data_IF_356976781420
#
_entry.id   IF_356976781420
#
_cell.length_a   1.000
_cell.length_b   1.000
_cell.length_c   1.000
_cell.angle_alpha   90.00
_cell.angle_beta   90.00
_cell.angle_gamma   90.00
#
_symmetry.space_group_name_H-M   'P 1'
#
loop_
_entity.id
_entity.type
_entity.pdbx_description
1 polymer ?
#
# COMPACT_ATOMS: atom_id res chain seq x y z
N UNK A 1 10.43 53.63 44.22
CA UNK A 1 9.93 53.68 45.17
C UNK A 1 9.42 51.71 45.68
N UNK A 2 10.19 51.48 46.41
CA UNK A 2 9.80 50.07 47.18
C UNK A 2 9.47 48.74 46.29
N UNK A 3 10.29 47.72 46.31
CA UNK A 3 10.82 46.58 47.83
C UNK A 3 10.26 45.63 46.95
N UNK A 4 10.93 44.64 46.68
CA UNK A 4 11.66 43.68 47.21
C UNK A 4 10.67 42.79 48.06
N UNK A 5 10.56 41.62 47.66
CA UNK A 5 10.86 40.56 48.85
C UNK A 5 11.06 38.99 48.46
N UNK A 6 12.39 38.29 48.19
CA UNK A 6 13.01 36.94 48.43
C UNK A 6 12.01 35.76 49.60
N UNK A 7 12.08 34.92 49.03
CA UNK A 7 12.86 34.01 50.42
C UNK A 7 12.57 32.50 49.67
N UNK A 8 13.42 31.49 49.36
CA UNK A 8 14.27 30.86 50.15
C UNK A 8 14.17 29.65 51.05
N UNK A 9 14.56 28.56 50.19
CA UNK A 9 15.17 27.77 51.44
C UNK A 9 13.81 26.59 51.75
N UNK A 10 14.52 24.50 51.77
CA UNK A 10 15.26 24.33 51.99
C UNK A 10 14.58 22.63 51.96
N UNK A 11 16.16 21.95 51.51
CA UNK A 11 15.92 20.29 51.43
C UNK A 11 16.27 19.96 52.44
N UNK A 12 16.06 18.74 52.77
CA UNK A 12 16.57 17.88 53.88
C UNK A 12 16.22 16.38 53.26
N UNK A 13 17.13 15.47 53.50
CA UNK A 13 17.84 14.07 53.00
C UNK A 13 17.60 13.29 54.42
N UNK A 14 17.67 11.99 53.98
CA UNK A 14 17.88 11.23 54.82
C UNK A 14 17.06 9.66 54.25
N UNK A 15 18.20 9.07 53.92
CA UNK A 15 18.88 7.99 54.20
C UNK A 15 18.89 6.94 55.47
N UNK A 16 18.32 5.88 55.52
CA UNK A 16 19.05 4.81 56.12
C UNK A 16 18.84 3.53 55.77
N UNK A 17 19.87 2.56 55.78
CA UNK A 17 19.91 1.41 55.27
C UNK A 17 19.99 0.17 55.83
N UNK A 18 19.79 -0.72 55.86
CA UNK A 18 20.52 -2.34 56.28
C UNK A 18 19.34 -3.17 57.05
N UNK A 19 19.38 -4.57 56.90
CA UNK A 19 20.24 -5.49 56.50
C UNK A 19 19.90 -6.95 57.24
N UNK A 20 19.98 -8.33 56.48
CA UNK A 20 20.25 -9.01 56.77
C UNK A 20 19.15 -10.19 57.05
N UNK A 21 18.87 -11.01 56.28
CA UNK A 21 19.14 -12.93 56.41
C UNK A 21 18.61 -13.79 57.48
N UNK A 22 17.51 -14.36 57.59
CA UNK A 22 17.82 -16.15 57.72
C UNK A 22 16.78 -16.90 57.19
N UNK A 23 16.90 -17.94 56.51
CA UNK A 23 16.38 -19.58 56.65
C UNK A 23 15.44 -19.87 57.84
N UNK A 24 14.12 -20.41 56.52
CA UNK A 24 13.39 -21.09 57.73
C UNK A 24 12.41 -22.03 56.92
N UNK A 25 12.49 -23.20 56.93
CA UNK A 25 11.80 -24.36 55.39
C UNK A 25 10.58 -24.72 56.40
N UNK A 26 9.65 -24.12 56.11
CA UNK A 26 8.39 -25.56 56.23
C UNK A 26 7.34 -25.58 55.09
N UNK A 27 7.18 -26.91 55.05
CA UNK A 27 5.65 -27.15 53.81
C UNK A 27 4.34 -26.52 54.79
N UNK A 28 3.41 -26.65 54.24
CA UNK A 28 2.17 -26.88 54.09
C UNK A 28 1.07 -25.94 53.22
N UNK A 29 0.28 -26.69 52.34
CA UNK A 29 -0.98 -26.66 52.09
C UNK A 29 -1.79 -25.52 52.22
N UNK A 30 -2.20 -24.59 51.80
CA UNK A 30 -3.39 -23.79 51.74
C UNK A 30 -3.78 -23.00 50.55
N UNK A 31 -5.12 -23.21 49.65
CA UNK A 31 -5.77 -22.68 48.72
C UNK A 31 -5.58 -20.85 48.88
N UNK A 32 -5.55 -19.73 48.01
CA UNK A 32 -5.95 -18.84 47.65
C UNK A 32 -5.60 -18.45 46.46
N UNK A 33 -6.48 -17.83 45.76
CA UNK A 33 -6.90 -16.96 44.40
C UNK A 33 -5.75 -16.06 44.44
N UNK A 34 -4.63 -16.58 43.56
CA UNK A 34 -4.22 -15.01 42.81
C UNK A 34 -4.37 -14.42 41.11
N UNK A 35 -5.56 -13.57 41.32
CA UNK A 35 -5.72 -13.27 39.84
C UNK A 35 -4.02 -12.64 39.18
N UNK A 36 -3.72 -13.15 38.44
CA UNK A 36 -2.75 -13.12 37.27
C UNK A 36 -3.56 -11.98 36.33
N UNK A 37 -2.97 -11.70 35.05
CA UNK A 37 -3.43 -11.29 33.86
C UNK A 37 -3.07 -12.10 32.50
N UNK A 38 -4.40 -13.21 32.56
CA UNK A 38 -3.94 -14.16 31.55
C UNK A 38 -3.40 -13.21 30.34
N UNK A 39 -2.54 -13.40 30.12
CA UNK A 39 -1.84 -13.95 28.87
C UNK A 39 -2.49 -14.59 27.71
N UNK A 40 -3.13 -14.07 26.65
CA UNK A 40 -4.40 -14.29 26.08
C UNK A 40 -3.88 -15.46 25.04
N UNK A 41 -4.08 -16.66 25.32
CA UNK A 41 -2.67 -17.72 24.76
C UNK A 41 -4.19 -19.00 24.79
N UNK A 42 -5.39 -18.40 24.34
CA UNK A 42 -6.08 -19.50 24.04
C UNK A 42 -5.76 -20.60 23.30
N UNK A 43 -5.29 -21.54 23.60
CA UNK A 43 -5.14 -22.82 23.29
C UNK A 43 -6.08 -23.69 22.67
N UNK A 44 -6.89 -23.59 21.75
CA UNK A 44 -7.75 -24.70 21.47
C UNK A 44 -6.91 -25.47 20.79
N UNK A 45 -6.91 -26.75 21.57
CA UNK A 45 -6.02 -27.98 20.93
C UNK A 45 -6.45 -28.26 20.15
N UNK A 46 -5.22 -28.78 18.49
CA UNK A 46 -5.52 -29.10 17.57
C UNK A 46 -6.66 -30.10 17.57
N UNK A 47 -7.34 -30.10 16.97
CA UNK A 47 -8.50 -30.73 16.38
C UNK A 47 -7.53 -31.65 15.84
N UNK A 48 -7.51 -33.46 16.53
CA UNK A 48 -6.38 -34.56 15.97
C UNK A 48 -6.72 -34.54 14.33
N UNK A 49 -5.42 -34.33 13.45
CA UNK A 49 -5.35 -34.68 12.19
C UNK A 49 -5.54 -33.23 11.19
N UNK A 50 -5.39 -32.22 11.59
CA UNK A 50 -5.45 -30.94 10.43
C UNK A 50 -4.51 -30.49 10.58
N UNK A 51 -4.02 -29.81 9.34
CA UNK A 51 -3.25 -29.63 9.08
C UNK A 51 -3.15 -27.72 9.38
N UNK A 52 -2.68 -27.37 9.70
CA UNK A 52 -2.69 -25.34 10.46
C UNK A 52 -1.81 -24.63 9.44
N UNK A 53 -1.98 -23.64 8.43
CA UNK A 53 -1.41 -23.25 8.16
C UNK A 53 -1.67 -21.63 8.24
N UNK A 54 -0.10 -20.92 8.24
CA UNK A 54 0.07 -19.61 8.72
C UNK A 54 -0.27 -18.79 7.50
N UNK A 55 -0.64 -17.55 7.53
CA UNK A 55 -0.48 -16.63 6.64
C UNK A 55 0.25 -15.40 7.32
N UNK A 56 1.00 -14.79 7.21
CA UNK A 56 1.47 -13.41 7.02
C UNK A 56 1.04 -11.87 6.49
N UNK A 57 0.27 -11.42 6.05
CA UNK A 57 -0.17 -10.14 5.60
C UNK A 57 0.42 -8.92 5.95
N UNK A 58 0.68 -7.36 5.66
CA UNK A 58 0.07 -6.29 5.95
C UNK A 58 -0.82 -5.74 6.11
N UNK A 59 -1.39 -4.41 6.22
CA UNK A 59 -2.41 -3.69 6.44
C UNK A 59 -4.08 -4.25 6.19
N UNK A 60 -4.84 -4.42 5.08
CA UNK A 60 -6.28 -4.81 5.27
C UNK A 60 -6.30 -5.81 4.17
N UNK A 61 -5.17 -6.28 4.24
CA UNK A 61 -5.35 -7.69 2.76
C UNK A 61 -6.02 -8.25 2.31
N UNK A 62 -7.10 -8.49 2.63
CA UNK A 62 -8.40 -8.81 2.56
C UNK A 62 -9.03 -9.34 2.58
N UNK A 63 -8.00 -10.52 2.22
CA UNK A 63 -8.34 -12.46 2.22
C UNK A 63 -9.15 -12.88 3.08
N UNK A 64 -9.24 -12.62 4.49
CA UNK A 64 -9.98 -13.45 5.18
C UNK A 64 -11.63 -12.53 5.30
N UNK A 65 -11.48 -11.75 5.03
CA UNK A 65 -12.44 -10.14 5.17
C UNK A 65 -13.76 -10.56 4.29
N UNK A 66 -12.67 -11.00 2.50
CA UNK A 66 -13.54 -11.60 1.32
C UNK A 66 -14.14 -13.19 1.80
N UNK A 67 -13.93 -13.54 2.78
CA UNK A 67 -13.84 -14.78 3.30
C UNK A 67 -13.35 -16.22 2.63
N UNK A 68 -12.23 -15.74 1.82
CA UNK A 68 -11.67 -16.97 1.39
C UNK A 68 -10.76 -17.78 1.71
N UNK A 69 -10.25 -17.62 3.32
CA UNK A 69 -9.99 -18.37 4.18
C UNK A 69 -10.89 -19.52 4.46
N UNK A 70 -12.49 -19.16 4.83
CA UNK A 70 -13.93 -19.90 4.98
C UNK A 70 -14.42 -21.18 3.89
N UNK A 71 -14.03 -20.24 2.84
CA UNK A 71 -14.07 -20.83 1.37
C UNK A 71 -13.43 -22.22 1.06
N UNK A 72 -11.75 -21.87 1.73
CA UNK A 72 -10.97 -22.79 1.26
C UNK A 72 -11.04 -24.02 2.41
N UNK A 73 -10.86 -23.34 3.77
CA UNK A 73 -11.23 -24.43 4.65
C UNK A 73 -12.76 -25.82 4.20
N UNK A 74 -13.43 -24.99 3.92
CA UNK A 74 -14.93 -25.66 3.51
C UNK A 74 -14.81 -26.85 2.50
N UNK A 75 -13.95 -26.57 1.49
CA UNK A 75 -13.61 -27.27 0.74
C UNK A 75 -12.44 -28.15 1.21
N UNK A 76 -11.48 -27.82 1.92
CA UNK A 76 -10.38 -28.55 2.59
C UNK A 76 -10.39 -29.11 4.12
N UNK A 77 -11.39 -29.62 4.23
CA UNK A 77 -11.68 -30.22 6.04
C UNK A 77 -10.38 -30.46 6.90
N UNK A 78 -9.23 -30.64 6.29
CA UNK A 78 -8.10 -31.10 7.21
C UNK A 78 -7.17 -30.06 7.25
N UNK A 79 -7.39 -29.12 6.43
CA UNK A 79 -6.57 -27.74 7.11
C UNK A 79 -7.49 -26.67 7.69
N UNK A 80 -6.62 -25.83 7.94
CA UNK A 80 -7.28 -24.50 9.63
C UNK A 80 -5.84 -23.32 9.05
N UNK A 81 -6.97 -22.62 8.75
CA UNK A 81 -5.98 -21.21 8.01
C UNK A 81 -6.01 -20.23 9.35
N UNK A 82 -4.85 -19.60 9.80
CA UNK A 82 -4.34 -18.55 10.62
C UNK A 82 -4.09 -17.05 10.18
N UNK A 83 -4.44 -15.88 10.35
CA UNK A 83 -4.04 -14.86 9.94
C UNK A 83 -3.22 -14.28 10.67
N UNK A 84 -1.85 -13.74 10.67
CA UNK A 84 -1.25 -12.60 11.14
C UNK A 84 -1.24 -11.19 10.41
N UNK A 85 -1.30 -10.06 11.07
CA UNK A 85 -1.51 -8.79 10.28
C UNK A 85 -0.22 -8.30 10.75
N UNK A 86 0.54 -7.11 10.17
CA UNK A 86 1.31 -5.91 10.65
C UNK A 86 0.65 -4.85 9.81
N UNK A 87 -0.06 -3.61 10.25
CA UNK A 87 -0.89 -2.32 10.02
C UNK A 87 0.07 -1.82 8.86
N UNK A 88 1.18 -1.90 9.04
CA UNK A 88 1.92 -0.99 7.80
C UNK A 88 2.91 -2.01 7.25
N UNK A 89 3.26 -1.62 5.96
CA UNK A 89 4.39 -2.43 5.31
C UNK A 89 5.69 -1.74 5.80
N UNK A 90 5.28 -0.83 5.60
CA UNK A 90 6.92 -0.30 6.53
C UNK A 90 7.74 -1.05 8.17
N UNK A 91 6.50 -1.25 8.63
CA UNK A 91 6.96 -2.06 10.06
C UNK A 91 6.95 -3.78 9.72
N UNK A 92 5.92 -4.03 8.68
CA UNK A 92 5.86 -5.70 8.37
C UNK A 92 6.95 -6.14 7.29
N UNK A 93 8.18 -5.41 6.37
CA UNK A 93 8.92 -5.58 5.38
C UNK A 93 10.43 -5.88 6.00
N UNK A 94 11.18 -5.55 6.80
CA UNK A 94 12.20 -5.40 7.29
C UNK A 94 12.49 -6.65 8.56
N UNK A 95 11.27 -6.64 9.13
CA UNK A 95 10.30 -8.03 9.70
C UNK A 95 11.02 -9.36 8.68
N UNK A 96 10.26 -9.32 7.60
CA UNK A 96 9.94 -10.31 7.19
C UNK A 96 11.54 -10.91 6.27
N UNK A 97 12.36 -9.54 5.95
CA UNK A 97 13.93 -9.96 5.66
C UNK A 97 14.65 -10.58 6.95
N UNK A 98 14.55 -9.47 7.98
CA UNK A 98 14.73 -10.56 9.50
C UNK A 98 14.72 -12.14 8.98
N UNK A 99 13.25 -12.35 9.57
CA UNK A 99 12.74 -13.70 9.39
C UNK A 99 13.08 -14.71 8.39
N UNK A 100 13.55 -14.33 6.94
CA UNK A 100 14.00 -14.79 6.16
C UNK A 100 15.49 -15.08 6.19
N UNK A 101 16.48 -13.83 6.87
CA UNK A 101 17.56 -14.48 7.15
C UNK A 101 18.04 -15.08 8.01
N UNK A 102 16.93 -15.50 9.07
CA UNK A 102 17.35 -16.41 9.91
C UNK A 102 16.47 -17.77 9.98
N UNK A 103 15.75 -17.97 9.23
CA UNK A 103 14.74 -19.08 8.70
C UNK A 103 13.53 -19.17 9.57
N UNK A 104 13.48 -18.45 10.70
CA UNK A 104 12.56 -18.93 12.17
C UNK A 104 11.70 -16.98 12.04
N UNK A 105 10.55 -17.35 12.63
CA UNK A 105 9.57 -16.20 12.72
C UNK A 105 8.70 -16.16 11.77
N UNK A 106 8.78 -17.10 10.62
CA UNK A 106 8.06 -17.05 9.08
C UNK A 106 6.07 -17.57 9.41
N UNK A 107 5.96 -17.17 8.72
CA UNK A 107 4.69 -18.08 8.52
C UNK A 107 4.34 -18.75 7.32
N UNK A 108 3.54 -19.49 7.02
CA UNK A 108 4.11 -20.72 5.68
C UNK A 108 3.48 -20.04 4.31
N UNK A 109 2.42 -18.99 4.65
CA UNK A 109 2.61 -17.75 3.49
C UNK A 109 2.87 -16.53 3.42
N UNK A 110 3.62 -15.96 2.98
CA UNK A 110 4.29 -14.46 3.42
C UNK A 110 3.58 -13.60 2.16
N UNK A 111 2.82 -12.74 2.47
CA UNK A 111 2.92 -10.98 1.57
C UNK A 111 4.01 -10.24 1.50
N UNK A 112 4.28 -9.81 -0.01
CA UNK A 112 5.08 -9.10 -0.51
C UNK A 112 4.59 -8.18 -1.33
N UNK A 113 4.72 -7.00 -0.91
CA UNK A 113 4.26 -5.54 -1.70
C UNK A 113 5.01 -5.47 -3.12
N UNK A 114 4.81 -5.13 -3.60
CA UNK A 114 5.08 -4.95 -5.61
C UNK A 114 6.65 -4.04 -5.43
N UNK A 115 6.26 -2.92 -4.71
CA UNK A 115 7.55 -2.14 -4.61
C UNK A 115 9.06 -2.98 -4.36
N UNK A 116 8.75 -4.00 -3.13
CA UNK A 116 9.97 -4.91 -2.67
C UNK A 116 9.61 -6.01 -3.26
N UNK A 117 9.14 -6.62 -4.53
CA UNK A 117 9.39 -7.91 -4.90
C UNK A 117 10.92 -8.22 -5.46
N UNK A 118 11.31 -7.10 -5.77
CA UNK A 118 12.31 -6.84 -6.92
C UNK A 118 13.52 -7.37 -5.59
N UNK A 119 13.46 -6.83 -4.64
CA UNK A 119 14.81 -7.22 -3.78
C UNK A 119 14.65 -8.52 -3.20
N UNK A 120 13.07 -9.15 -2.87
CA UNK A 120 12.89 -10.46 -2.63
C UNK A 120 12.96 -11.02 -3.89
N UNK A 121 12.73 -11.01 -4.57
CA UNK A 121 13.54 -11.91 -5.98
C UNK A 121 15.22 -12.33 -6.30
N UNK A 122 15.65 -11.16 -6.17
CA UNK A 122 17.05 -10.63 -6.57
C UNK A 122 18.06 -11.69 -5.10
N UNK A 123 17.08 -11.26 -4.14
CA UNK A 123 18.28 -11.39 -2.54
C UNK A 123 17.78 -12.51 -1.60
N UNK A 124 16.58 -13.06 -2.01
CA UNK A 124 15.86 -14.15 -1.11
C UNK A 124 15.19 -14.96 -1.97
N UNK A 125 15.12 -15.00 -3.04
CA UNK A 125 14.08 -16.36 -4.15
C UNK A 125 15.11 -17.59 -3.56
N UNK A 126 16.28 -17.79 -3.08
CA UNK A 126 16.95 -19.23 -2.83
C UNK A 126 16.02 -19.46 -1.54
N UNK A 127 15.32 -18.92 -0.59
CA UNK A 127 14.95 -19.14 0.25
C UNK A 127 13.43 -19.44 0.58
N UNK A 128 12.92 -18.99 -1.26
CA UNK A 128 11.07 -19.37 -1.14
C UNK A 128 10.96 -20.51 -2.15
N UNK A 129 9.93 -21.12 -2.22
CA UNK A 129 9.65 -22.55 -3.03
C UNK A 129 9.27 -21.93 -4.19
N UNK A 130 9.22 -22.81 -5.24
CA UNK A 130 9.03 -22.42 -6.72
C UNK A 130 7.44 -22.77 -6.85
N UNK A 131 6.39 -21.38 -6.96
CA UNK A 131 4.86 -21.69 -6.88
C UNK A 131 4.67 -21.78 -8.52
N UNK A 132 5.67 -21.83 -9.05
CA UNK A 132 5.17 -22.09 -10.62
C UNK A 132 4.58 -23.70 -10.89
N UNK A 133 5.19 -24.58 -10.09
CA UNK A 133 4.67 -25.74 -9.77
C UNK A 133 4.04 -26.12 -9.02
N UNK A 134 3.33 -25.45 -8.34
CA UNK A 134 2.09 -25.69 -7.14
C UNK A 134 0.82 -25.90 -8.44
N UNK A 135 0.21 -26.82 -7.32
CA UNK A 135 -1.40 -27.31 -8.03
C UNK A 135 -2.03 -26.42 -7.83
N UNK A 136 -2.62 -25.52 -8.87
CA UNK A 136 -3.91 -24.84 -9.28
C UNK A 136 -3.15 -23.52 -10.25
N UNK A 137 -1.65 -23.30 -9.80
CA UNK A 137 -0.65 -22.66 -10.42
C UNK A 137 -1.21 -22.57 -11.73
N UNK A 138 -1.42 -21.34 -12.72
CA UNK A 138 -1.58 -21.05 -14.01
C UNK A 138 -1.02 -19.90 -14.65
N UNK A 139 0.22 -20.01 -15.20
CA UNK A 139 0.92 -18.70 -15.85
C UNK A 139 0.33 -18.29 -17.16
N UNK A 140 -0.52 -18.86 -17.24
CA UNK A 140 -1.52 -18.32 -18.59
C UNK A 140 -2.35 -16.97 -18.08
N UNK A 141 -2.91 -17.25 -16.83
CA UNK A 141 -4.24 -16.85 -16.39
C UNK A 141 -3.86 -15.71 -15.62
N UNK A 142 -2.68 -15.31 -15.59
CA UNK A 142 -1.94 -13.73 -15.48
C UNK A 142 -1.83 -12.88 -16.27
N UNK A 143 -1.51 -11.65 -15.76
CA UNK A 143 -0.89 -10.66 -17.04
C UNK A 143 1.05 -11.25 -16.53
N UNK A 144 1.41 -11.36 -18.13
CA UNK A 144 2.95 -11.75 -18.24
C UNK A 144 3.66 -10.75 -17.25
N UNK A 145 4.02 -9.76 -17.70
CA UNK A 145 4.61 -9.00 -16.15
C UNK A 145 4.44 -9.18 -15.35
N UNK A 146 2.86 -9.07 -14.65
CA UNK A 146 3.30 -9.33 -13.10
C UNK A 146 3.73 -10.75 -12.80
N UNK A 147 3.64 -12.12 -13.59
CA UNK A 147 4.10 -13.03 -13.19
C UNK A 147 5.61 -12.88 -13.14
N UNK A 148 6.23 -12.22 -14.35
CA UNK A 148 7.86 -12.08 -14.42
C UNK A 148 8.26 -11.28 -13.28
N UNK A 149 7.66 -10.59 -12.38
CA UNK A 149 7.47 -9.59 -11.29
C UNK A 149 8.23 -10.53 -10.10
N UNK A 150 7.24 -11.63 -10.18
CA UNK A 150 7.56 -12.67 -8.90
C UNK A 150 8.32 -13.71 -9.45
N UNK A 151 9.24 -13.58 -10.48
CA UNK A 151 10.39 -14.97 -11.38
C UNK A 151 11.62 -14.29 -11.44
N UNK A 152 12.35 -15.00 -10.45
CA UNK A 152 13.91 -15.08 -10.56
C UNK A 152 14.71 -14.97 -12.27
N UNK A 153 15.57 -14.43 -12.20
CA UNK A 153 16.63 -14.81 -13.01
C UNK A 153 16.70 -16.34 -13.74
N UNK A 154 16.49 -17.35 -12.90
CA UNK A 154 16.78 -18.48 -12.82
C UNK A 154 15.95 -19.38 -12.94
N UNK A 155 14.93 -18.32 -13.31
CA UNK A 155 13.56 -19.03 -14.14
C UNK A 155 12.38 -19.36 -12.66
N UNK A 156 12.72 -19.44 -11.62
CA UNK A 156 11.85 -20.01 -10.46
C UNK A 156 10.97 -18.62 -10.33
N UNK A 157 9.67 -19.11 -10.09
CA UNK A 157 8.50 -17.86 -9.75
C UNK A 157 8.48 -18.30 -8.01
N UNK A 158 8.82 -17.01 -7.68
CA UNK A 158 8.84 -17.23 -5.88
C UNK A 158 7.99 -16.31 -5.45
N UNK A 159 6.41 -15.10 -6.17
CA UNK A 159 5.45 -15.49 -5.99
C UNK A 159 4.66 -15.42 -7.01
N UNK A 160 3.76 -15.57 -6.25
CA UNK A 160 1.99 -15.19 -7.17
C UNK A 160 1.64 -14.08 -6.93
N UNK A 161 0.98 -13.47 -8.09
CA UNK A 161 0.34 -11.97 -8.26
C UNK A 161 -0.93 -11.86 -7.07
N UNK A 162 -1.14 -10.91 -6.28
CA UNK A 162 -2.74 -10.81 -5.76
C UNK A 162 -3.62 -9.80 -6.58
N UNK A 163 -3.27 -8.76 -6.59
CA UNK A 163 -3.35 -7.57 -7.40
C UNK A 163 -2.51 -6.82 -8.04
N UNK A 164 -2.74 -5.44 -8.43
CA UNK A 164 -2.37 -4.83 -9.29
C UNK A 164 -3.11 -3.79 -8.85
N UNK A 165 -2.58 -2.67 -9.36
CA UNK A 165 -2.79 -1.23 -8.73
C UNK A 165 -3.53 -0.12 -9.81
N UNK A 166 -4.03 -0.61 -10.77
CA UNK A 166 -4.44 0.57 -12.11
C UNK A 166 -5.05 1.75 -11.40
N UNK A 167 -4.54 2.56 -12.23
CA UNK A 167 -5.47 4.20 -11.29
C UNK A 167 -5.75 4.72 -12.33
N UNK A 168 -7.02 5.61 -11.92
CA UNK A 168 -7.96 6.19 -12.17
C UNK A 168 -8.11 8.08 -11.35
N UNK A 169 -8.54 8.60 -11.92
CA UNK A 169 -8.62 10.38 -11.14
C UNK A 169 -10.28 9.97 -10.67
N UNK A 170 -9.97 9.83 -8.84
CA UNK A 170 -11.38 10.37 -8.35
C UNK A 170 -11.35 11.76 -8.35
N UNK A 171 -12.59 12.15 -8.25
CA UNK A 171 -12.63 13.45 -8.63
C UNK A 171 -14.57 13.82 -7.57
N UNK A 172 -14.88 15.40 -7.34
CA UNK A 172 -15.34 15.30 -6.61
C UNK A 172 -16.15 16.06 -7.62
N UNK A 173 -17.55 15.76 -8.14
CA UNK A 173 -18.63 16.01 -8.89
C UNK A 173 -19.01 17.37 -8.47
N UNK A 174 -18.92 17.79 -7.02
CA UNK A 174 -19.60 19.08 -6.52
C UNK A 174 -18.76 20.52 -6.64
N UNK A 175 -17.60 19.48 -6.27
CA UNK A 175 -16.62 20.74 -6.61
C UNK A 175 -16.70 21.03 -8.13
N UNK A 176 -16.47 20.42 -9.04
CA UNK A 176 -16.34 20.67 -10.54
C UNK A 176 -17.07 21.51 -10.73
N UNK A 177 -18.67 20.68 -10.67
CA UNK A 177 -19.79 21.61 -10.43
C UNK A 177 -19.92 23.34 -10.36
N UNK A 178 -19.60 23.44 -9.18
CA UNK A 178 -19.33 24.66 -8.58
C UNK A 178 -18.14 25.63 -8.92
N UNK A 179 -17.12 24.71 -10.10
CA UNK A 179 -16.03 25.62 -10.50
C UNK A 179 -16.31 25.44 -11.83
N UNK A 180 -17.46 25.16 -12.30
CA UNK A 180 -17.53 25.12 -13.86
C UNK A 180 -17.14 24.48 -14.69
N UNK A 181 -17.05 23.03 -14.15
CA UNK A 181 -16.22 22.30 -14.93
C UNK A 181 -17.22 20.85 -15.30
N UNK A 182 -17.23 20.49 -16.20
CA UNK A 182 -17.95 18.89 -16.40
C UNK A 182 -18.22 18.33 -15.08
N UNK A 183 -18.91 17.36 -14.96
CA UNK A 183 -19.43 16.61 -13.81
C UNK A 183 -19.41 15.07 -14.55
N UNK A 184 -19.48 14.79 -15.99
CA UNK A 184 -19.61 13.27 -15.91
C UNK A 184 -18.33 12.74 -16.38
N UNK A 185 -18.25 11.78 -16.05
CA UNK A 185 -16.90 10.95 -15.93
C UNK A 185 -16.16 10.93 -17.15
N UNK A 186 -16.75 11.22 -18.55
CA UNK A 186 -16.36 11.32 -19.75
C UNK A 186 -15.54 12.25 -20.43
N UNK A 187 -16.52 12.87 -19.47
CA UNK A 187 -16.25 14.70 -20.04
C UNK A 187 -14.97 14.76 -19.31
N UNK A 188 -14.64 14.61 -17.78
CA UNK A 188 -14.08 14.98 -17.17
C UNK A 188 -12.86 14.08 -17.69
N UNK A 189 -12.82 12.95 -17.78
CA UNK A 189 -11.47 11.96 -18.45
C UNK A 189 -11.06 13.11 -19.94
N UNK A 190 -11.90 13.86 -20.73
CA UNK A 190 -11.56 14.43 -22.20
C UNK A 190 -10.27 15.58 -21.46
N UNK A 191 -10.82 16.14 -20.30
CA UNK A 191 -10.07 17.18 -20.18
C UNK A 191 -8.64 17.14 -19.91
N UNK A 192 -8.32 15.53 -19.83
CA UNK A 192 -6.99 15.34 -19.29
C UNK A 192 -5.92 14.18 -20.07
N UNK A 193 -7.22 13.99 -20.93
CA UNK A 193 -6.64 12.68 -22.01
C UNK A 193 -5.44 12.40 -22.54
N UNK A 194 -4.74 11.04 -22.25
CA UNK A 194 -3.09 11.25 -22.84
C UNK A 194 -1.79 12.27 -22.06
N UNK A 195 -2.50 12.97 -21.42
CA UNK A 195 -1.40 14.33 -21.36
C UNK A 195 -1.27 14.88 -19.61
N UNK A 196 -0.37 14.24 -18.73
CA UNK A 196 -0.44 15.20 -17.65
C UNK A 196 -0.19 16.63 -17.56
N UNK A 197 0.33 17.45 -18.51
CA UNK A 197 0.26 18.26 -18.56
C UNK A 197 -1.38 19.41 -18.71
N UNK A 198 -1.88 18.40 -19.16
CA UNK A 198 -3.58 19.06 -19.39
C UNK A 198 -4.03 18.71 -18.16
N UNK A 199 -3.91 17.34 -17.23
CA UNK A 199 -4.37 17.81 -16.21
C UNK A 199 -3.78 19.11 -15.24
N UNK A 200 -2.83 19.37 -15.15
CA UNK A 200 -2.16 20.54 -14.73
C UNK A 200 -3.28 21.83 -15.06
N UNK A 201 -3.57 21.75 -16.27
CA UNK A 201 -3.82 23.26 -16.95
C UNK A 201 -5.60 23.14 -16.41
N UNK A 202 -6.13 21.65 -16.37
CA UNK A 202 -7.36 21.29 -15.59
C UNK A 202 -7.25 22.00 -14.15
N UNK A 203 -6.57 22.29 -13.48
CA UNK A 203 -6.09 22.33 -12.12
C UNK A 203 -6.34 23.86 -12.35
N UNK A 204 -5.69 24.64 -13.11
CA UNK A 204 -5.16 25.64 -13.36
C UNK A 204 -6.75 26.59 -13.50
N UNK A 205 -7.92 25.73 -14.46
CA UNK A 205 -8.85 25.99 -14.59
C UNK A 205 -9.66 25.83 -13.38
N UNK A 206 -10.11 25.18 -12.49
CA UNK A 206 -10.52 24.74 -11.53
C UNK A 206 -9.97 25.96 -10.05
N UNK A 207 -8.78 26.10 -10.48
CA UNK A 207 -8.75 27.20 -9.00
C UNK A 207 -9.26 28.73 -9.71
N UNK A 208 -9.61 29.30 -10.56
CA UNK A 208 -10.06 30.33 -11.14
C UNK A 208 -11.27 30.03 -10.21
N UNK A 209 -12.32 29.50 -10.08
CA UNK A 209 -13.69 29.16 -9.67
C UNK A 209 -13.42 28.01 -8.48
N UNK A 210 -12.96 28.30 -7.94
CA UNK A 210 -12.50 26.62 -6.86
C UNK A 210 -13.30 27.40 -5.35
N UNK A 211 -14.47 26.83 -4.69
CA UNK A 211 -14.90 27.24 -3.68
C UNK A 211 -13.34 27.59 -2.55
N UNK A 212 -13.92 28.46 -1.50
CA UNK A 212 -12.44 28.95 -0.75
C UNK A 212 -12.38 27.55 0.19
N UNK A 213 -11.02 27.33 -0.05
CA UNK A 213 -10.52 26.38 0.84
C UNK A 213 -10.26 25.18 -0.10
N UNK A 214 -11.25 24.86 -1.46
CA UNK A 214 -10.79 23.61 -1.74
C UNK A 214 -9.62 23.94 -3.07
N UNK A 215 -9.03 22.90 -3.38
CA UNK A 215 -7.71 22.19 -3.96
C UNK A 215 -7.92 21.83 -5.03
N UNK A 216 -7.23 22.18 -6.55
CA UNK A 216 -7.64 21.07 -7.59
C UNK A 216 -6.55 19.13 -6.88
N UNK A 217 -5.50 19.07 -6.12
CA UNK A 217 -4.93 18.08 -6.08
C UNK A 217 -4.98 17.81 -4.18
N UNK A 218 -4.57 16.77 -3.75
CA UNK A 218 -4.44 16.22 -2.33
C UNK A 218 -2.99 16.75 -1.78
N UNK A 219 -1.94 16.70 -2.61
CA UNK A 219 -0.71 16.65 -2.55
C UNK A 219 0.15 16.82 -3.68
N UNK A 220 1.32 17.71 -3.90
CA UNK A 220 2.46 17.48 -4.97
C UNK A 220 3.09 15.68 -4.73
N UNK A 221 3.54 15.58 -3.93
CA UNK A 221 4.11 13.85 -4.02
C UNK A 221 2.95 12.99 -4.49
N UNK A 222 1.75 12.64 -4.56
CA UNK A 222 0.78 11.93 -5.20
C UNK A 222 0.53 12.16 -6.44
N UNK A 223 0.93 13.30 -7.02
CA UNK A 223 1.18 14.16 -8.37
C UNK A 223 1.88 13.02 -9.48
N UNK A 224 3.30 13.44 -8.57
CA UNK A 224 4.81 12.88 -9.06
C UNK A 224 4.85 11.11 -9.22
N UNK A 225 4.02 10.47 -8.16
CA UNK A 225 3.81 9.41 -7.93
C UNK A 225 2.99 8.78 -9.19
N UNK A 226 2.16 9.38 -9.60
CA UNK A 226 0.74 9.15 -10.43
C UNK A 226 1.38 9.36 -12.16
N UNK A 227 2.39 10.23 -11.91
CA UNK A 227 3.61 10.46 -13.44
C UNK A 227 3.86 9.78 -13.63
N UNK A 228 5.09 9.21 -12.41
CA UNK A 228 6.44 8.60 -12.29
C UNK A 228 5.67 7.29 -12.99
N UNK A 229 4.82 6.72 -12.10
CA UNK A 229 3.95 5.58 -12.23
C UNK A 229 3.61 5.38 -14.31
N UNK A 230 3.49 6.10 -14.73
CA UNK A 230 3.26 6.06 -15.94
C UNK A 230 4.12 5.63 -17.24
N UNK A 231 5.13 5.27 -16.44
CA UNK A 231 6.74 4.80 -17.81
C UNK A 231 6.98 3.84 -16.96
N UNK A 232 7.72 3.33 -17.85
CA UNK A 232 7.89 2.22 -18.17
C UNK A 232 9.54 2.31 -17.09
N UNK A 233 10.30 3.07 -17.84
CA UNK A 233 11.62 3.47 -17.06
C UNK A 233 11.65 4.29 -15.79
N UNK A 234 11.93 3.63 -14.43
CA UNK A 234 11.54 4.80 -13.24
C UNK A 234 13.13 4.91 -12.98
N UNK A 235 13.54 4.16 -11.52
CA UNK A 235 14.38 4.48 -11.24
C UNK A 235 15.70 3.49 -11.36
N UNK A 236 15.24 2.26 -12.18
CA UNK A 236 16.51 1.54 -12.52
C UNK A 236 16.35 1.32 -13.90
N UNK A 237 16.99 1.24 -14.85
CA UNK A 237 16.91 0.39 -16.17
C UNK A 237 16.93 -0.58 -16.65
N UNK A 238 17.21 -1.26 -17.49
CA UNK A 238 17.06 -2.82 -18.37
C UNK A 238 17.57 -3.79 -17.42
N UNK A 239 19.28 -2.95 -17.14
CA UNK A 239 20.35 -3.43 -16.74
C UNK A 239 20.68 -3.81 -15.25
N UNK A 240 19.47 -3.25 -14.73
CA UNK A 240 19.12 -3.04 -12.93
C UNK A 240 20.35 -1.63 -12.51
N UNK A 241 20.77 -0.96 -13.55
CA UNK A 241 21.30 0.22 -13.18
C UNK A 241 20.47 1.23 -12.27
N UNK A 242 20.78 2.36 -11.22
CA UNK A 242 20.68 3.25 -10.62
C UNK A 242 19.97 4.46 -11.14
N UNK A 243 19.06 4.55 -12.54
CA UNK A 243 18.86 5.87 -13.25
C UNK A 243 17.98 7.20 -12.87
N UNK A 244 17.36 6.94 -11.50
CA UNK A 244 16.82 7.88 -11.45
C UNK A 244 17.08 9.67 -11.36
N UNK A 245 18.20 9.48 -11.19
CA UNK A 245 18.96 11.15 -10.90
C UNK A 245 19.04 11.46 -13.22
N UNK A 246 19.25 10.48 -13.52
CA UNK A 246 19.49 11.10 -14.96
C UNK A 246 18.08 10.65 -15.79
N UNK A 247 16.97 10.02 -15.51
CA UNK A 247 16.02 9.51 -16.27
C UNK A 247 14.99 10.79 -16.67
N UNK A 248 15.04 10.83 -17.74
CA UNK A 248 13.90 12.24 -17.90
C UNK A 248 12.50 11.83 -17.06
N UNK A 249 12.19 10.95 -17.43
CA UNK A 249 10.77 10.83 -17.00
C UNK A 249 10.27 11.21 -15.38
N UNK A 250 11.72 10.85 -14.70
CA UNK A 250 11.75 11.30 -13.04
C UNK A 250 11.63 12.58 -12.52
N UNK A 251 12.54 12.92 -13.61
CA UNK A 251 12.87 14.54 -14.24
C UNK A 251 10.97 15.24 -14.70
N UNK A 252 10.66 15.12 -15.45
CA UNK A 252 9.91 15.47 -15.70
C UNK A 252 8.29 15.48 -14.49
N UNK A 253 8.24 14.25 -14.10
CA UNK A 253 7.55 14.15 -12.97
C UNK A 253 7.50 15.00 -11.56
N UNK A 254 8.70 14.94 -11.44
CA UNK A 254 9.06 15.90 -10.29
C UNK A 254 8.58 17.48 -10.85
N UNK A 255 8.86 18.02 -11.99
CA UNK A 255 8.96 19.32 -12.27
C UNK A 255 7.56 19.60 -12.61
N UNK A 256 6.88 18.72 -13.10
CA UNK A 256 5.67 19.02 -12.86
C UNK A 256 4.42 19.10 -11.39
N UNK A 257 4.86 18.03 -10.96
CA UNK A 257 4.68 18.10 -9.37
C UNK A 257 4.64 19.67 -8.39
N UNK A 258 5.97 20.20 -8.51
CA UNK A 258 6.90 21.00 -8.36
C UNK A 258 5.64 21.95 -8.61
N UNK A 259 5.13 22.10 -9.73
CA UNK A 259 4.28 23.16 -10.67
C UNK A 259 3.32 23.41 -9.89
N UNK A 260 2.55 21.93 -9.87
CA UNK A 260 1.52 21.73 -8.88
C UNK A 260 1.51 22.78 -7.68
N UNK A 261 2.46 22.71 -6.96
CA UNK A 261 2.71 22.90 -5.46
C UNK A 261 2.72 24.60 -5.85
N UNK A 262 3.46 24.86 -6.93
CA UNK A 262 4.19 26.62 -6.92
C UNK A 262 2.74 27.25 -7.39
N UNK A 263 2.27 26.91 -8.51
CA UNK A 263 0.29 27.03 -8.77
C UNK A 263 -0.16 27.37 -7.48
N UNK A 264 -0.27 26.93 -6.86
CA UNK A 264 -0.99 26.62 -5.38
C UNK A 264 -1.86 25.98 -5.76
N UNK A 265 -2.11 24.64 -6.42
CA UNK A 265 -3.28 23.58 -6.81
C UNK A 265 -2.96 22.78 -5.62
N UNK A 266 -2.34 22.67 -4.97
CA UNK A 266 -2.19 21.25 -3.76
C UNK A 266 -2.90 21.74 -2.71
N UNK A 267 -3.69 20.62 -2.05
CA UNK A 267 -3.88 21.22 -0.90
C UNK A 267 -2.80 20.90 0.63
N UNK A 268 -1.82 20.72 -0.17
CA UNK A 268 -0.43 20.19 1.03
C UNK A 268 -0.40 19.09 1.61
N UNK A 269 -1.38 18.37 1.51
CA UNK A 269 -1.69 16.79 2.52
C UNK A 269 -0.38 15.86 2.18
N UNK A 270 -0.33 15.33 3.04
CA UNK A 270 0.59 14.51 2.67
C UNK A 270 -0.29 12.61 3.39
N UNK A 271 -0.34 12.16 2.15
CA UNK A 271 -1.23 10.78 2.12
C UNK A 271 -1.29 9.69 3.29
N UNK A 272 -2.05 9.30 3.59
CA UNK A 272 -2.18 8.45 5.10
C UNK A 272 -1.96 9.17 6.11
N UNK A 273 -2.25 10.39 6.36
CA UNK A 273 -2.43 11.24 7.58
C UNK A 273 -4.13 11.71 7.80
N UNK A 274 -4.36 12.35 9.20
CA UNK A 274 -5.88 11.80 9.18
C UNK A 274 -6.37 13.20 8.82
N UNK A 275 -5.23 14.55 8.93
CA UNK A 275 -5.40 15.56 7.53
C UNK A 275 -5.95 15.29 6.31
N UNK A 276 -5.03 14.46 5.90
CA UNK A 276 -5.62 13.81 4.01
C UNK A 276 -7.29 13.30 4.10
N UNK A 277 -7.24 11.97 5.54
CA UNK A 277 -8.40 11.27 5.95
C UNK A 277 -9.71 12.46 5.50
N UNK A 278 -9.36 13.24 6.30
CA UNK A 278 -10.14 14.63 6.57
C UNK A 278 -10.86 15.48 5.31
N UNK A 279 -10.13 14.95 4.59
CA UNK A 279 -10.29 15.97 3.20
C UNK A 279 -11.03 14.99 2.36
N UNK A 280 -10.96 14.09 2.20
CA UNK A 280 -12.25 13.34 1.28
C UNK A 280 -13.46 13.40 1.73
N UNK A 281 -13.82 14.02 3.04
CA UNK A 281 -15.21 14.45 3.83
C UNK A 281 -15.49 15.80 3.50
N UNK A 282 -14.42 16.48 3.72
CA UNK A 282 -14.37 18.12 4.00
C UNK A 282 -14.73 18.45 2.53
N UNK A 283 -13.85 17.76 1.31
CA UNK A 283 -13.78 18.67 0.30
C UNK A 283 -12.44 20.12 0.55
N UNK A 284 -10.92 19.03 1.07
CA UNK A 284 -10.31 20.15 0.77
C UNK A 284 -9.42 19.98 -0.31
N UNK A 285 -9.67 18.90 -1.26
CA UNK A 285 -9.28 18.82 -3.03
C UNK A 285 -10.37 17.85 -3.58
N UNK A 286 -10.39 18.43 -4.75
CA UNK A 286 -10.80 17.83 -5.80
C UNK A 286 -10.88 16.65 -6.43
N UNK A 287 -9.48 16.70 -6.77
CA UNK A 287 -8.60 15.10 -7.14
C UNK A 287 -8.11 14.91 -6.61
N UNK A 288 -7.68 13.11 -6.64
CA UNK A 288 -6.45 12.17 -5.91
C UNK A 288 -6.29 11.42 -7.17
N UNK A 289 -5.65 10.81 -7.27
CA UNK A 289 -5.03 9.59 -8.60
C UNK A 289 -5.41 8.73 -7.41
N UNK A 290 -6.23 7.70 -8.00
CA UNK A 290 -6.68 6.47 -6.95
C UNK A 290 -6.70 5.34 -7.46
N UNK A 291 -5.68 4.20 -7.47
CA UNK A 291 -5.70 2.91 -7.66
C UNK A 291 -6.61 2.34 -7.11
N UNK A 292 -7.24 1.04 -7.91
CA UNK A 292 -9.08 0.93 -7.35
C UNK A 292 -9.06 -0.01 -6.06
N UNK A 293 -8.26 -0.11 -5.45
CA UNK A 293 -7.94 -0.47 -4.05
C UNK A 293 -8.29 0.83 -3.00
N UNK A 294 -7.71 1.89 -3.63
CA UNK A 294 -8.39 3.53 -2.68
C UNK A 294 -9.95 3.47 -2.45
N UNK A 295 -10.53 2.79 -3.92
CA UNK A 295 -11.86 3.26 -3.36
C UNK A 295 -12.71 2.81 -2.55
N UNK A 296 -12.45 1.93 -1.71
CA UNK A 296 -12.92 1.23 -0.47
C UNK A 296 -12.62 2.29 0.57
N UNK A 297 -11.10 3.00 0.64
CA UNK A 297 -10.66 3.80 1.55
C UNK A 297 -11.34 5.34 1.25
N UNK A 298 -11.52 5.67 0.08
CA UNK A 298 -11.96 7.00 -0.24
C UNK A 298 -13.68 6.86 0.36
N UNK A 299 -13.73 5.89 0.56
CA UNK A 299 -15.80 5.61 0.99
C UNK A 299 -15.65 5.50 2.28
N UNK A 300 -14.62 5.09 3.24
CA UNK A 300 -14.48 5.19 4.38
C UNK A 300 -14.35 6.41 4.82
N UNK A 301 -13.40 6.95 4.79
CA UNK A 301 -13.19 7.99 5.18
C UNK A 301 -14.07 9.49 4.56
N UNK A 302 -14.56 9.45 3.66
CA UNK A 302 -15.43 10.13 3.15
C UNK A 302 -16.98 9.97 3.78
N UNK A 303 -17.17 8.92 4.24
CA UNK A 303 -18.49 8.62 4.61
C UNK A 303 -19.18 9.22 4.22
N UNK A 304 -21.06 9.15 5.07
CA UNK A 304 -21.97 10.19 4.64
C UNK A 304 -21.64 11.46 3.65
N UNK A 305 -21.03 12.73 4.31
CA UNK A 305 -20.41 13.58 3.94
C UNK A 305 -20.23 13.77 2.82
N UNK A 306 -19.27 12.24 2.15
CA UNK A 306 -18.88 12.17 0.91
C UNK A 306 -19.60 10.95 0.09
N UNK A 307 -21.03 10.76 0.35
CA UNK A 307 -21.48 10.20 -0.29
C UNK A 307 -22.45 10.90 -1.44
N UNK A 308 -22.64 10.33 -2.82
CA UNK A 308 -23.17 11.41 -3.93
C UNK A 308 -21.67 12.18 -4.33
N UNK A 309 -20.98 12.74 -3.86
CA UNK A 309 -20.24 13.40 -4.56
C UNK A 309 -18.62 13.04 -5.10
N UNK A 310 -18.33 11.74 -5.20
CA UNK A 310 -17.14 11.31 -5.93
C UNK A 310 -17.82 10.47 -7.20
N UNK A 311 -17.00 10.67 -7.98
CA UNK A 311 -16.61 9.67 -8.90
C UNK A 311 -15.46 9.45 -9.56
N UNK A 312 -14.59 8.41 -10.30
CA UNK A 312 -13.89 8.50 -11.27
C UNK A 312 -14.00 8.26 -12.21
N UNK A 313 -12.84 9.20 -13.00
CA UNK A 313 -12.77 9.02 -14.47
C UNK A 313 -11.00 8.71 -15.12
N UNK A 314 -10.92 8.52 -16.26
CA UNK A 314 -9.48 7.69 -16.73
C UNK A 314 -8.66 8.72 -16.43
N UNK A 315 -7.13 8.18 -16.01
CA UNK A 315 -6.19 8.70 -15.62
C UNK A 315 -5.85 9.38 -16.66
N UNK A 316 -4.94 10.31 -17.01
CA UNK A 316 -4.31 11.43 -18.14
C UNK A 316 -3.39 10.39 -18.89
N UNK A 317 -2.49 9.54 -18.14
CA UNK A 317 -2.04 8.08 -18.64
C UNK A 317 -2.62 6.90 -17.44
N UNK A 318 -2.56 5.72 -18.38
CA UNK A 318 -2.39 4.44 -17.89
C UNK A 318 -1.35 4.37 -17.00
N UNK A 319 -1.25 3.96 -15.25
CA UNK A 319 -0.12 3.92 -14.53
C UNK A 319 -0.41 2.67 -13.48
N UNK A 320 0.12 1.99 -12.82
CA UNK A 320 0.41 1.16 -12.01
C UNK A 320 0.61 1.18 -10.26
N UNK A 321 0.01 1.52 -9.80
CA UNK A 321 0.70 1.67 -8.25
C UNK A 321 0.07 0.58 -6.90
N UNK A 322 1.13 -0.02 -6.88
CA UNK A 322 1.44 -1.52 -5.82
C UNK A 322 0.53 -2.32 -6.27
N UNK A 323 -0.20 -3.15 -5.45
CA UNK A 323 -0.20 -4.64 -5.82
C UNK A 323 0.82 -5.54 -5.08
N UNK A 324 0.03 -6.59 -5.00
CA UNK A 324 0.57 -7.48 -3.77
C UNK A 324 0.70 -9.19 -4.43
N UNK A 325 2.38 -9.91 -3.91
CA UNK A 325 2.26 -10.80 -3.84
C UNK A 325 2.19 -12.03 -2.79
N UNK A 326 1.82 -13.39 -2.74
CA UNK A 326 1.82 -14.28 -2.11
C UNK A 326 3.10 -15.18 -2.42
N UNK A 327 3.90 -15.05 -1.18
CA UNK A 327 5.18 -16.16 -1.20
C UNK A 327 5.30 -17.57 -0.39
N UNK A 328 5.88 -18.65 -0.49
CA UNK A 328 6.04 -19.15 0.27
C UNK A 328 7.62 -19.72 0.96
N UNK A 329 7.56 -19.32 1.87
CA UNK A 329 9.29 -19.88 2.68
C UNK A 329 9.33 -20.96 2.93
N UNK A 330 10.90 -21.53 2.24
CA UNK A 330 10.99 -22.98 2.71
C UNK A 330 11.51 -23.47 3.62
N UNK A 331 11.71 -22.59 4.86
CA UNK A 331 11.93 -22.94 6.32
C UNK A 331 10.53 -23.44 7.12
N UNK A 332 9.65 -23.21 6.20
CA UNK A 332 8.22 -24.09 6.55
C UNK A 332 7.94 -24.88 6.52
N UNK A 333 7.24 -25.98 7.47
CA UNK A 333 6.53 -27.20 7.07
C UNK A 333 6.18 -27.84 6.63
N UNK A 334 5.00 -26.90 5.90
CA UNK A 334 3.90 -27.20 5.40
C UNK A 334 3.68 -27.17 3.72
N UNK A 335 5.21 -26.89 3.27
CA UNK A 335 5.40 -25.59 2.10
C UNK A 335 4.83 -26.28 0.72
N UNK A 336 3.97 -27.32 0.57
CA UNK A 336 2.80 -28.32 -0.63
C UNK A 336 2.10 -27.69 -0.38
N UNK A 337 1.24 -27.84 0.61
CA UNK A 337 0.02 -27.17 0.91
C UNK A 337 -0.02 -25.66 1.19
N UNK A 338 0.81 -25.31 1.83
CA UNK A 338 1.07 -23.70 1.92
C UNK A 338 1.42 -23.21 0.46
N UNK A 339 2.02 -23.65 -0.68
CA UNK A 339 1.61 -23.28 -2.29
C UNK A 339 0.89 -23.68 -2.94
N UNK A 340 -0.57 -24.58 -2.47
CA UNK A 340 -1.29 -25.14 -2.88
C UNK A 340 -2.44 -24.52 -2.35
N UNK A 341 -2.67 -23.60 -1.59
CA UNK A 341 -3.32 -22.42 -0.71
C UNK A 341 -2.75 -21.43 -1.40
N UNK A 342 -1.54 -21.07 -1.55
CA UNK A 342 -1.47 -19.99 -2.36
C UNK A 342 -1.53 -20.01 -3.92
N UNK A 343 -1.69 -20.36 -4.67
CA UNK A 343 -1.97 -20.52 -6.09
C UNK A 343 -3.59 -20.73 -6.04
N UNK A 344 -4.59 -21.51 -4.89
CA UNK A 344 -5.72 -21.40 -4.56
C UNK A 344 -6.41 -19.66 -4.42
N UNK A 345 -5.42 -19.06 -3.62
CA UNK A 345 -6.11 -17.67 -3.73
C UNK A 345 -5.40 -16.73 -4.22
N UNK A 346 -4.63 -16.92 -5.38
CA UNK A 346 -4.28 -16.00 -6.46
C UNK A 346 -5.44 -16.66 -7.79
N UNK A 347 -5.65 -17.47 -7.31
CA UNK A 347 -6.14 -18.22 -9.22
C UNK A 347 -7.89 -16.74 -9.09
N UNK A 348 -7.95 -16.72 -10.71
CA UNK A 348 -8.59 -15.33 -11.31
C UNK A 348 -10.11 -15.63 -10.53
N UNK A 349 -11.35 -16.59 -10.07
CA UNK A 349 -12.22 -16.60 -9.51
C UNK A 349 -11.98 -16.07 -7.79
N UNK A 350 -11.22 -15.98 -6.96
CA UNK A 350 -10.81 -15.72 -5.70
C UNK A 350 -10.32 -14.10 -5.95
N UNK A 351 -9.31 -13.85 -7.28
CA UNK A 351 -8.99 -12.59 -7.13
C UNK A 351 -10.03 -11.56 -7.82
N UNK A 352 -11.19 -12.16 -8.08
CA UNK A 352 -12.59 -11.41 -9.00
C UNK A 352 -13.29 -11.12 -7.73
N UNK A 353 -13.44 -12.12 -6.58
CA UNK A 353 -14.61 -11.80 -5.41
C UNK A 353 -13.33 -10.79 -4.46
N UNK A 354 -11.87 -10.96 -4.11
CA UNK A 354 -11.53 -10.01 -3.71
C UNK A 354 -11.72 -8.83 -4.39
N UNK A 355 -11.77 -8.44 -4.95
CA UNK A 355 -11.72 -7.05 -6.28
C UNK A 355 -13.77 -6.56 -5.71
N UNK A 356 -14.59 -7.32 -5.89
CA UNK A 356 -16.11 -7.56 -5.40
C UNK A 356 -16.02 -6.70 -3.91
N UNK A 357 -15.33 -7.61 -3.17
CA UNK A 357 -15.82 -7.61 -1.67
C UNK A 357 -14.19 -6.33 -1.11
N UNK A 358 -13.51 -6.25 -1.73
CA UNK A 358 -12.62 -5.04 -1.52
C UNK A 358 -11.57 -4.23 -2.45
N UNK A 359 -12.04 -4.13 -3.82
CA UNK A 359 -11.48 -3.32 -4.46
C UNK A 359 -10.27 -3.77 -4.77
N UNK A 360 -9.01 -4.91 -4.38
CA UNK A 360 -7.79 -4.92 -5.20
C UNK A 360 -7.74 -5.52 -6.15
N UNK A 361 -7.63 -4.79 -7.55
CA UNK A 361 -8.10 -5.26 -9.05
C UNK A 361 -6.93 -6.41 -9.35
N UNK A 362 -7.49 -7.56 -10.07
CA UNK A 362 -7.24 -8.80 -10.31
C UNK A 362 -5.46 -8.70 -11.43
N UNK A 363 -4.78 -9.54 -10.83
CA UNK A 363 -3.17 -9.59 -11.47
C UNK A 363 -3.43 -10.56 -12.27
N UNK A 364 -4.54 -11.38 -12.15
CA UNK A 364 -4.89 -12.33 -13.10
C UNK A 364 -6.15 -11.89 -14.18
N UNK A 365 -5.40 -11.57 -15.37
CA UNK A 365 -6.25 -11.07 -16.68
C UNK A 365 -7.55 -12.21 -16.78
N UNK A 366 -7.13 -13.26 -16.54
CA UNK A 366 -8.44 -14.14 -16.76
C UNK A 366 -9.58 -14.04 -15.89
N UNK A 367 -9.40 -13.37 -15.30
CA UNK A 367 -10.32 -13.10 -14.25
C UNK A 367 -11.51 -11.52 -14.86
N UNK A 368 -11.04 -10.88 -15.74
CA UNK A 368 -11.44 -10.07 -16.13
C UNK A 368 -12.90 -9.75 -16.78
N UNK A 369 -13.26 -11.08 -17.39
CA UNK A 369 -14.26 -11.42 -18.39
C UNK A 369 -15.29 -11.98 -17.26
N UNK A 370 -14.71 -11.79 -15.97
CA UNK A 370 -16.32 -12.68 -14.98
C UNK A 370 -16.84 -11.52 -14.66
N UNK A 371 -18.21 -12.07 -14.30
CA UNK A 371 -19.04 -11.14 -13.97
C UNK A 371 -18.60 -9.69 -12.84
N UNK A 372 -18.30 -10.53 -11.49
CA UNK A 372 -17.60 -9.73 -10.87
C UNK A 372 -16.76 -8.81 -10.95
N UNK A 373 -16.14 -8.52 -12.10
CA UNK A 373 -15.43 -7.95 -12.67
C UNK A 373 -15.81 -7.11 -13.83
N UNK A 374 -16.52 -8.03 -14.84
CA UNK A 374 -17.19 -7.03 -15.73
C UNK A 374 -18.05 -6.17 -16.12
N UNK A 375 -19.03 -6.73 -15.10
CA UNK A 375 -20.11 -5.89 -14.78
C UNK A 375 -20.08 -4.64 -13.01
N UNK A 376 -18.71 -5.09 -12.61
CA UNK A 376 -18.85 -4.33 -11.33
C UNK A 376 -18.59 -2.64 -11.48
N UNK A 377 -19.79 -2.60 -10.46
CA UNK A 377 -20.16 -0.88 -10.27
C UNK A 377 -19.69 -0.86 -9.20
N UNK A 378 -19.61 0.80 -8.84
CA UNK A 378 -19.38 1.65 -7.21
C UNK A 378 -20.52 2.41 -6.81
N UNK A 379 -21.44 2.08 -6.19
CA UNK A 379 -22.74 3.05 -5.95
C UNK A 379 -21.92 4.43 -4.76
N UNK A 380 -21.38 4.27 -4.65
CA UNK A 380 -20.11 5.31 -3.89
C UNK A 380 -19.48 6.42 -4.82
N UNK A 381 -19.51 5.95 -6.16
CA UNK A 381 -18.92 6.69 -7.22
C UNK A 381 -19.97 6.56 -8.41
N UNK A 382 -21.08 7.49 -7.97
CA UNK A 382 -22.27 7.45 -9.05
C UNK A 382 -22.30 6.12 -9.94
N UNK A 383 -22.30 4.78 -9.31
CA UNK A 383 -22.39 3.98 -9.88
C UNK A 383 -21.47 3.79 -11.37
N UNK A 384 -19.97 3.97 -10.88
CA UNK A 384 -18.73 4.15 -11.96
C UNK A 384 -18.57 2.79 -12.16
N UNK A 385 -18.58 2.11 -13.39
CA UNK A 385 -18.75 1.17 -14.05
C UNK A 385 -16.62 0.83 -13.60
N UNK A 386 -16.70 0.62 -12.71
CA UNK A 386 -14.93 0.07 -12.06
C UNK A 386 -14.57 -0.95 -12.39
N UNK A 387 -14.90 -1.90 -13.08
CA UNK A 387 -14.50 -3.19 -13.59
C UNK A 387 -13.87 -2.58 -15.11
N UNK A 388 -14.94 -1.62 -15.68
CA UNK A 388 -14.26 -1.50 -17.29
C UNK A 388 -13.27 -0.37 -17.00
N UNK A 389 -13.57 0.68 -15.88
CA UNK A 389 -12.42 1.55 -16.08
C UNK A 389 -11.16 1.02 -15.54
N UNK A 390 -10.92 -0.11 -14.67
CA UNK A 390 -9.76 0.02 -14.31
C UNK A 390 -9.19 -1.62 -15.03
N UNK A 391 -10.04 -2.12 -16.07
CA UNK A 391 -9.40 -3.50 -16.69
C UNK A 391 -8.64 -2.41 -17.75
N UNK A 392 -9.51 -1.36 -18.44
CA UNK A 392 -8.80 -0.51 -19.57
C UNK A 392 -7.50 0.08 -18.99
N UNK A 393 -7.54 0.47 -17.82
CA UNK A 393 -6.22 0.84 -16.98
C UNK A 393 -5.08 0.20 -17.03
N UNK A 394 -5.10 -0.79 -16.61
CA UNK A 394 -4.32 -2.16 -16.63
C UNK A 394 -3.63 -2.47 -17.55
N UNK A 395 -4.71 -2.46 -18.80
CA UNK A 395 -4.42 -3.23 -19.98
C UNK A 395 -3.11 -2.21 -20.65
N UNK A 396 -3.42 -0.83 -20.61
CA UNK A 396 -2.60 0.52 -20.89
C UNK A 396 -1.43 0.97 -20.22
N UNK A 397 -1.33 0.24 -18.61
CA UNK A 397 -0.05 0.72 -17.91
C UNK A 397 0.85 -0.11 -18.68
N UNK A 398 1.99 0.59 -18.79
CA UNK A 398 3.32 0.28 -18.81
C UNK A 398 3.88 -0.86 -17.91
N UNK A 399 4.65 -1.88 -18.40
CA UNK A 399 5.54 -2.69 -17.44
C UNK A 399 6.99 -1.62 -17.07
N UNK A 400 6.82 -1.40 -15.62
CA UNK A 400 7.69 -0.93 -14.78
C UNK A 400 8.65 -1.99 -14.56
N UNK A 401 10.12 -1.54 -14.74
CA UNK A 401 11.36 -1.99 -14.72
C UNK A 401 11.37 -1.86 -12.85
N UNK A 402 11.46 -2.98 -12.43
CA UNK A 402 11.52 -2.84 -10.66
C UNK A 402 13.08 -2.89 -9.98
N UNK A 403 13.36 -2.15 -9.28
CA UNK A 403 14.96 -2.48 -8.52
C UNK A 403 15.06 -2.98 -7.12
N UNK A 404 15.90 -3.12 -6.37
CA UNK A 404 15.66 -3.93 -5.18
C UNK A 404 15.33 -2.52 -4.00
N UNK A 405 15.80 -1.15 -4.44
CA UNK A 405 15.64 0.03 -3.33
C UNK A 405 14.42 1.10 -4.22
N UNK A 406 13.65 0.31 -4.86
CA UNK A 406 12.14 1.34 -5.74
C UNK A 406 11.61 1.88 -4.60
N UNK A 407 11.70 1.08 -3.49
CA UNK A 407 10.65 1.96 -2.61
C UNK A 407 11.42 2.99 -1.93
N UNK A 408 12.46 2.66 -1.33
CA UNK A 408 13.10 3.45 -0.39
C UNK A 408 13.54 4.82 -1.42
N UNK A 409 13.94 5.00 -2.72
CA UNK A 409 13.79 5.79 -4.10
C UNK A 409 12.66 6.46 -3.73
N UNK A 410 11.28 5.92 -4.37
CA UNK A 410 9.83 6.72 -4.13
C UNK A 410 9.80 7.41 -2.83
N UNK A 411 10.13 6.50 -2.05
CA UNK A 411 9.91 7.69 -0.07
C UNK A 411 10.52 8.91 -0.05
N UNK A 412 11.97 8.67 -0.52
CA UNK A 412 12.79 9.87 -0.30
C UNK A 412 12.32 11.01 -1.22
N UNK A 413 12.07 10.87 -2.65
CA UNK A 413 11.70 11.40 -3.08
C UNK A 413 10.76 12.61 -3.09
N UNK A 414 9.84 11.22 -2.26
CA UNK A 414 7.97 11.81 -1.86
C UNK A 414 8.14 12.87 -0.40
N UNK A 415 9.33 12.35 0.15
CA UNK A 415 9.09 12.49 1.89
C UNK A 415 9.51 13.79 2.19
N UNK A 416 11.54 13.27 1.46
CA UNK A 416 12.28 14.03 1.61
C UNK A 416 12.54 15.15 1.08
N UNK A 417 11.90 15.21 -0.34
CA UNK A 417 12.26 15.76 -1.41
C UNK A 417 11.09 16.79 -1.70
N UNK A 418 9.77 16.60 -2.30
CA UNK A 418 8.47 16.83 -2.49
C UNK A 418 7.79 17.46 -1.80
N UNK A 419 7.33 16.75 -0.52
CA UNK A 419 7.21 17.55 0.35
C UNK A 419 7.25 18.95 1.51
N UNK A 420 9.19 18.98 1.26
CA UNK A 420 9.52 20.27 1.55
C UNK A 420 9.05 21.20 0.37
N UNK A 421 8.85 21.02 -0.61
CA UNK A 421 8.36 21.66 -1.73
C UNK A 421 7.14 22.64 -1.36
N UNK A 422 6.39 20.98 -1.43
CA UNK A 422 4.80 21.56 -1.09
C UNK A 422 4.11 22.05 -0.16
N UNK A 423 4.85 21.59 1.17
CA UNK A 423 4.31 22.11 2.78
C UNK A 423 5.29 23.22 3.11
N UNK A 424 6.51 23.57 2.64
CA UNK A 424 7.42 24.15 3.14
C UNK A 424 7.70 25.00 2.43
N UNK A 425 7.69 25.05 1.31
CA UNK A 425 8.23 26.14 0.22
C UNK A 425 9.09 26.26 -0.34
N UNK A 426 9.67 25.54 -0.28
CA UNK A 426 11.42 25.30 -0.48
C UNK A 426 11.42 25.55 -2.36
N UNK A 427 12.59 25.59 -2.59
CA UNK A 427 12.87 25.59 -4.05
C UNK A 427 12.41 24.02 -5.10
N UNK A 428 12.47 23.81 -5.64
CA UNK A 428 12.33 22.29 -6.76
C UNK A 428 13.49 21.99 -6.94
N UNK A 429 14.48 22.70 -6.40
CA UNK A 429 16.12 22.10 -6.53
C UNK A 429 16.66 21.74 -4.93
N UNK A 430 16.29 23.11 -4.77
CA UNK A 430 16.19 22.09 -2.91
C UNK A 430 15.60 21.51 -2.41
N UNK A 431 14.63 20.81 -2.93
CA UNK A 431 14.06 19.84 -2.53
C UNK A 431 14.29 18.86 -3.12
N UNK A 432 14.86 18.56 -4.76
CA UNK A 432 15.79 17.67 -5.66
C UNK A 432 16.72 17.20 -4.52
N UNK A 433 17.91 18.37 -4.18
CA UNK A 433 19.09 17.82 -4.04
C UNK A 433 18.76 17.13 -2.38
N UNK A 434 17.94 17.62 -1.68
CA UNK A 434 17.79 16.85 -0.48
C UNK A 434 17.10 15.55 -0.89
N UNK A 435 16.15 15.19 -1.61
CA UNK A 435 15.72 13.73 -2.09
C UNK A 435 17.08 13.13 -2.39
N UNK A 436 18.04 13.29 -3.03
CA UNK A 436 19.56 13.16 -3.86
C UNK A 436 20.19 12.69 -2.97
N UNK A 437 20.18 13.17 -1.71
CA UNK A 437 21.32 13.08 -0.65
C UNK A 437 20.85 11.94 0.46
N UNK A 438 19.35 12.33 0.24
CA UNK A 438 18.53 10.67 1.06
C UNK A 438 18.97 10.08 0.43
N UNK A 439 18.47 9.21 -0.85
CA UNK A 439 18.57 8.53 -1.29
C UNK A 439 20.01 7.85 -1.72
N UNK A 440 20.64 8.98 -1.90
CA UNK A 440 22.47 8.49 -1.96
C UNK A 440 22.98 7.54 -0.66
N UNK A 441 22.82 7.88 0.65
CA UNK A 441 23.15 7.79 1.74
C UNK A 441 22.66 6.11 2.14
N UNK A 442 21.09 6.15 1.45
CA UNK A 442 20.31 5.01 1.54
C UNK A 442 20.80 3.94 0.22
N UNK A 443 21.57 4.52 -0.43
CA UNK A 443 22.09 2.97 -1.06
C UNK A 443 23.11 2.99 -0.86
N UNK A 444 24.11 3.61 -0.37
CA UNK A 444 25.28 3.48 0.00
C UNK A 444 25.33 2.96 1.22
N UNK A 445 24.55 1.93 2.29
CA UNK A 445 23.80 0.98 3.19
C UNK A 445 23.69 -0.57 2.80
#
# INVERSE_FOLDING_TARGET
MRTMRTRSRTARKAVVLAAVAALGTSLLAGCASDDEPEAAGGDAGPGQGKTTLTVGVFGAFGLKEAGLYDQYMKENKDVVIKQTSIERNENYYPQLLTHLGTGSGLADIQAVEANNIAEIVQTQGDKLEDLSKAPGADKAAFLEWKWAQGTTEAGKTVGLGTDIGPQGICYRKDLFEKAGLPTDREEVGKLWAGDWDKYLEAGKEFQKKAPKGAKFVDGAPGVMAAVTGSSETRYYDDKGEVVYKSNPAVKEAWDLAAEFASEGLTAKLQQFTPGWDQGFSNGTFATVSCPAWMLGYIQDKGGEKGADKWDVAQAPKPSNWGGSFLTVPSAGKNKEEAAKLAAWLTAPKQQAKLFAERGSFPSAQAAYDLPEIADAKHEYFDDAPIGKIFAQAAEGAPVQILGPKDLVIAQNLADVGMLQVDQKGKSSEEGWKAAVKAIDNALDQ
#
